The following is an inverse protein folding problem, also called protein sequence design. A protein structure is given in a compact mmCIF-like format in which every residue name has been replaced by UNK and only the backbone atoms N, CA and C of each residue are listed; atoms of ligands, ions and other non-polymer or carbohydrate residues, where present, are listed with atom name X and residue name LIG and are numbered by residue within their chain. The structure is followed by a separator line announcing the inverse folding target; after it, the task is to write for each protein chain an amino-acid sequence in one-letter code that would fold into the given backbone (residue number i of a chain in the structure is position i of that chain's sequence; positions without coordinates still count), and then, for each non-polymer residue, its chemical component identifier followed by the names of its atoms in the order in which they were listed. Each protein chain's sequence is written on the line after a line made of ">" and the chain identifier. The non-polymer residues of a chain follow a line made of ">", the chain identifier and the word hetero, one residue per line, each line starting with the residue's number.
data_IF_462686529409
#
_entry.id   IF_462686529409
#
_cell.length_a   1.000
_cell.length_b   1.000
_cell.length_c   1.000
_cell.angle_alpha   90.00
_cell.angle_beta   90.00
_cell.angle_gamma   90.00
#
_symmetry.space_group_name_H-M   'P 1'
#
loop_
_entity.id
_entity.type
_entity.pdbx_description
1 polymer ?
#
# COMPACT_ATOMS: atom_id res chain seq x y z
N UNK A 1 -17.53 -17.88 5.58
CA UNK A 1 -16.48 -17.15 4.87
C UNK A 1 -16.84 -15.87 5.56
N UNK A 2 -15.54 -15.37 6.10
CA UNK A 2 -15.36 -14.19 6.50
C UNK A 2 -15.00 -13.12 5.55
N UNK A 3 -15.54 -11.83 5.91
CA UNK A 3 -15.23 -11.18 4.47
C UNK A 3 -13.34 -10.96 4.25
N UNK A 4 -12.94 -10.33 3.10
CA UNK A 4 -11.42 -10.52 3.13
C UNK A 4 -11.87 -8.94 2.42
N UNK A 5 -10.97 -7.79 3.45
CA UNK A 5 -10.70 -6.53 3.10
C UNK A 5 -9.11 -6.35 2.79
N UNK A 6 -8.88 -5.62 1.37
CA UNK A 6 -7.42 -5.46 0.90
C UNK A 6 -7.71 -3.73 1.57
N UNK A 7 -6.18 -3.59 1.91
CA UNK A 7 -6.00 -2.49 2.04
C UNK A 7 -4.29 -2.04 1.59
N UNK A 8 -4.20 -1.43 0.65
CA UNK A 8 -3.08 -1.03 -0.41
C UNK A 8 -2.32 0.11 1.11
N UNK A 9 -0.90 -0.31 1.19
CA UNK A 9 -0.26 0.66 1.77
C UNK A 9 0.37 1.26 0.91
N UNK A 10 0.79 2.30 1.01
CA UNK A 10 2.05 3.62 0.51
C UNK A 10 3.06 3.28 1.63
N UNK A 11 4.19 2.73 1.53
CA UNK A 11 5.30 2.38 2.66
C UNK A 11 5.94 3.77 2.64
N UNK A 12 5.66 4.50 1.35
CA UNK A 12 6.95 6.16 1.55
C UNK A 12 5.77 6.98 2.16
N UNK A 13 4.94 6.82 2.46
CA UNK A 13 3.68 8.05 2.99
C UNK A 13 2.78 7.55 4.27
N UNK A 14 3.66 7.93 5.47
CA UNK A 14 3.16 7.08 6.60
C UNK A 14 1.81 7.81 7.00
N UNK A 15 1.72 9.57 6.62
CA UNK A 15 0.85 10.64 7.20
C UNK A 15 -0.97 9.63 6.59
N UNK A 16 -0.65 9.23 5.43
CA UNK A 16 -1.92 8.64 4.86
C UNK A 16 -2.34 7.07 5.50
N UNK A 17 -1.58 6.62 5.84
CA UNK A 17 -1.28 5.07 6.73
C UNK A 17 -2.26 5.57 8.06
N UNK A 18 -1.66 6.40 8.40
CA UNK A 18 -2.79 6.79 10.03
C UNK A 18 -4.33 7.16 9.98
N UNK A 19 -4.25 7.60 8.74
CA UNK A 19 -5.83 7.96 8.21
C UNK A 19 -6.61 6.94 8.10
N UNK A 20 -5.96 5.47 7.96
CA UNK A 20 -7.08 4.84 7.50
C UNK A 20 -7.26 3.53 8.77
N UNK A 21 -6.45 3.57 9.65
CA UNK A 21 -5.87 3.08 10.90
C UNK A 21 -7.65 2.39 11.81
N UNK A 22 -8.14 3.90 12.09
CA UNK A 22 -9.69 3.31 12.60
C UNK A 22 -10.70 2.69 11.90
N UNK A 23 -10.61 3.26 10.75
CA UNK A 23 -11.43 2.68 9.28
C UNK A 23 -11.26 1.19 9.48
N UNK A 24 -10.18 0.88 8.84
CA UNK A 24 -9.85 -0.91 8.88
C UNK A 24 -10.46 -1.82 9.95
N UNK A 25 -9.78 -0.86 11.18
CA UNK A 25 -9.86 -2.12 12.19
C UNK A 25 -11.61 -2.00 13.10
N UNK A 26 -12.26 -0.77 12.20
CA UNK A 26 -13.81 -0.63 12.70
C UNK A 26 -14.30 -2.22 11.75
N UNK A 27 -13.77 -1.84 10.44
CA UNK A 27 -14.50 -2.74 9.58
C UNK A 27 -14.09 -4.38 9.58
N UNK A 28 -12.61 -4.82 10.58
CA UNK A 28 -12.59 -5.58 10.69
C UNK A 28 -12.79 -6.56 11.78
N UNK A 29 -13.62 -5.97 12.53
CA UNK A 29 -14.23 -6.04 13.81
C UNK A 29 -15.55 -6.20 13.52
N UNK A 30 -16.57 -6.13 12.64
CA UNK A 30 -17.99 -6.50 11.92
C UNK A 30 -18.14 -7.87 12.18
N UNK A 31 -17.35 -8.74 11.60
CA UNK A 31 -17.65 -9.94 11.33
C UNK A 31 -15.91 -10.89 10.98
N UNK A 32 -15.19 -10.52 12.47
CA UNK A 32 -14.15 -10.93 11.60
C UNK A 32 -13.22 -11.24 10.76
N UNK A 33 -13.19 -10.17 9.73
CA UNK A 33 -12.67 -9.82 8.58
C UNK A 33 -11.42 -10.28 8.05
N UNK A 34 -10.86 -11.27 7.21
CA UNK A 34 -10.01 -11.46 6.83
C UNK A 34 -9.06 -9.88 6.36
N UNK A 35 -7.34 -9.71 7.24
CA UNK A 35 -7.49 -8.15 6.47
C UNK A 35 -5.85 -8.15 5.54
N UNK A 36 -6.04 -8.25 4.33
CA UNK A 36 -4.93 -8.39 3.29
C UNK A 36 -4.55 -7.00 2.88
N UNK A 37 -3.19 -6.67 3.34
CA UNK A 37 -2.33 -5.75 3.27
C UNK A 37 -1.20 -5.39 2.02
N UNK A 38 -1.46 -4.82 1.07
CA UNK A 38 -0.61 -4.91 -0.01
C UNK A 38 -0.03 -3.39 -0.44
N UNK A 39 1.52 -3.42 -0.67
CA UNK A 39 2.19 -2.83 -1.07
C UNK A 39 2.78 -3.27 -2.39
N UNK A 40 2.78 -1.86 -3.31
CA UNK A 40 3.22 -2.02 -5.00
C UNK A 40 4.81 -1.39 -5.00
N UNK A 41 5.38 -2.00 -5.22
CA UNK A 41 6.96 -1.33 -5.59
C UNK A 41 6.60 -0.99 -7.06
N UNK A 42 6.66 0.13 -7.31
CA UNK A 42 6.27 0.99 -8.38
C UNK A 42 7.76 0.09 -9.56
N UNK A 43 7.08 0.16 -11.18
CA UNK A 43 7.96 -0.11 -11.88
C UNK A 43 9.04 0.74 -12.47
N UNK A 44 9.76 0.53 -13.05
CA UNK A 44 10.61 1.37 -14.02
C UNK A 44 10.70 2.48 -14.88
N UNK A 45 9.51 1.88 -15.52
CA UNK A 45 8.76 2.16 -16.74
C UNK A 45 7.66 3.19 -16.07
N UNK A 46 7.33 3.29 -14.89
CA UNK A 46 6.70 4.16 -13.93
C UNK A 46 6.92 4.89 -13.45
N UNK A 47 8.37 4.69 -12.47
CA UNK A 47 8.97 5.67 -12.27
C UNK A 47 9.80 6.70 -13.26
N UNK A 48 10.31 6.08 -14.51
CA UNK A 48 10.35 6.92 -15.83
C UNK A 48 8.71 8.04 -16.27
N UNK A 49 7.47 7.43 -16.17
CA UNK A 49 7.14 8.40 -16.54
C UNK A 49 6.59 9.26 -15.60
N UNK A 50 7.32 9.36 -14.56
CA UNK A 50 6.84 10.09 -12.90
C UNK A 50 8.22 11.04 -13.30
N UNK A 51 9.37 10.98 -14.23
CA UNK A 51 10.55 11.71 -14.67
C UNK A 51 11.25 11.17 -13.25
N UNK A 52 11.37 10.43 -12.89
CA UNK A 52 12.98 9.58 -11.91
C UNK A 52 13.22 8.77 -11.90
N UNK A 53 13.75 8.18 -13.68
CA UNK A 53 14.49 7.21 -14.20
C UNK A 53 15.85 7.74 -14.06
N UNK A 54 16.33 9.09 -13.84
CA UNK A 54 17.85 9.54 -13.89
C UNK A 54 18.20 8.60 -12.75
N UNK A 55 19.65 8.05 -12.43
CA UNK A 55 20.47 7.89 -12.05
C UNK A 55 19.77 7.15 -10.41
N UNK A 56 20.44 5.73 -10.73
CA UNK A 56 20.70 4.71 -9.78
C UNK A 56 21.13 3.07 -10.49
N UNK A 57 21.85 2.40 -10.07
CA UNK A 57 21.72 1.25 -9.94
C UNK A 57 20.60 1.03 -9.28
N UNK A 58 20.12 0.06 -9.75
CA UNK A 58 18.53 -0.23 -8.92
C UNK A 58 19.39 -1.81 -8.22
N UNK A 59 18.61 -1.74 -6.82
CA UNK A 59 18.91 -2.91 -5.86
C UNK A 59 17.98 -4.05 -6.40
N UNK A 60 18.63 -5.32 -6.67
CA UNK A 60 18.02 -6.70 -7.32
C UNK A 60 16.64 -6.39 -6.37
N UNK A 61 15.19 -6.81 -7.38
CA UNK A 61 13.87 -6.86 -7.29
C UNK A 61 14.17 -8.06 -6.06
N UNK A 62 14.46 -8.74 -5.72
CA UNK A 62 14.18 -9.75 -4.49
C UNK A 62 14.49 -8.79 -3.06
N UNK A 63 15.54 -8.37 -3.44
CA UNK A 63 15.99 -7.19 -2.35
C UNK A 63 15.25 -5.79 -2.00
N UNK A 64 14.57 -5.72 -3.07
CA UNK A 64 13.51 -4.52 -3.03
C UNK A 64 12.11 -4.90 -1.80
N UNK A 65 11.74 -6.35 -2.45
CA UNK A 65 10.64 -7.15 -2.32
C UNK A 65 11.23 -7.51 -0.45
N UNK A 66 11.86 -8.34 -0.18
CA UNK A 66 12.31 -8.14 1.15
C UNK A 66 12.12 -6.64 2.37
N UNK A 67 12.56 -5.76 1.36
CA UNK A 67 12.52 -4.28 1.93
C UNK A 67 11.49 -4.19 2.33
N UNK A 68 10.46 -3.73 1.16
CA UNK A 68 9.08 -3.69 0.76
C UNK A 68 8.22 -4.72 2.27
N UNK A 69 8.34 -5.87 1.96
CA UNK A 69 7.56 -6.82 2.89
C UNK A 69 8.06 -5.92 4.93
N UNK A 70 9.47 -5.90 4.87
CA UNK A 70 9.92 -5.79 6.36
C UNK A 70 9.49 -4.14 6.44
N UNK A 71 9.19 -3.02 5.43
CA UNK A 71 8.45 -2.25 6.21
C UNK A 71 6.88 -2.27 6.32
N UNK A 72 6.72 -2.93 5.14
CA UNK A 72 5.01 -3.01 5.41
C UNK A 72 4.27 -3.84 6.50
N UNK A 73 4.89 -4.81 7.16
CA UNK A 73 4.92 -5.60 8.55
C UNK A 73 5.40 -4.48 9.38
N UNK A 74 6.26 -3.05 9.69
CA UNK A 74 6.70 -2.05 10.68
C UNK A 74 5.30 -1.38 10.87
N UNK A 75 4.72 -1.03 9.63
CA UNK A 75 3.70 -0.19 9.31
C UNK A 75 1.99 -1.00 9.99
N UNK A 76 2.01 -2.11 9.34
CA UNK A 76 0.98 -2.94 10.37
C UNK A 76 1.05 -3.39 11.59
N UNK A 77 2.10 -3.14 12.43
CA UNK A 77 1.88 -3.03 13.93
C UNK A 77 1.13 -2.06 14.65
N UNK A 78 1.14 -0.92 14.02
CA UNK A 78 0.10 0.04 14.31
C UNK A 78 -1.54 -0.04 14.49
N UNK A 79 -1.82 -1.56 13.61
CA UNK A 79 -3.21 -1.86 13.52
C UNK A 79 -3.74 -2.89 14.58
N UNK A 80 -4.67 -3.02 15.20
CA UNK A 80 -5.28 -3.35 16.51
C UNK A 80 -6.18 -4.72 16.04
N UNK A 81 -5.47 -5.44 15.33
CA UNK A 81 -6.02 -6.93 14.27
C UNK A 81 -5.35 -8.02 14.90
N UNK A 82 -6.16 -9.05 15.41
CA UNK A 82 -5.13 -10.18 15.75
C UNK A 82 -4.67 -10.86 14.25
N UNK A 83 -3.15 -11.12 14.67
CA UNK A 83 -2.09 -11.82 14.12
C UNK A 83 -2.66 -12.66 12.65
N UNK A 84 -3.66 -13.75 13.58
CA UNK A 84 -4.01 -14.95 12.48
C UNK A 84 -4.94 -14.18 11.44
N UNK A 85 -5.40 -12.95 11.22
CA UNK A 85 -5.91 -12.09 10.14
C UNK A 85 -5.46 -11.56 9.54
N UNK A 86 -4.06 -11.72 9.21
CA UNK A 86 -3.63 -10.47 8.77
C UNK A 86 -2.56 -10.83 7.74
N UNK A 87 -2.56 -10.43 6.61
CA UNK A 87 -2.04 -11.13 5.55
C UNK A 87 -1.14 -9.97 4.78
N UNK A 88 -0.36 -10.54 4.48
CA UNK A 88 1.01 -9.58 3.27
C UNK A 88 1.32 -9.79 2.26
N UNK A 89 1.24 -8.91 1.66
CA UNK A 89 1.23 -8.76 -0.17
C UNK A 89 2.07 -7.90 -0.64
N UNK A 90 3.26 -8.19 -1.50
CA UNK A 90 4.81 -7.21 -1.86
C UNK A 90 4.03 -7.74 -3.70
N UNK A 91 3.73 -6.68 -4.35
CA UNK A 91 3.72 -6.69 -5.89
C UNK A 91 4.37 -5.68 -6.54
N UNK A 92 4.77 -6.14 -7.63
CA UNK A 92 5.67 -4.95 -8.64
C UNK A 92 4.70 -4.55 -9.65
N UNK A 93 4.65 -3.36 -9.75
CA UNK A 93 4.41 -2.35 -11.60
C UNK A 93 3.30 -1.47 -11.27
N UNK A 94 2.38 -1.10 -11.58
CA UNK A 94 1.03 0.48 -11.64
C UNK A 94 0.65 0.13 -10.40
N UNK A 95 0.43 0.88 -9.81
CA UNK A 95 -0.35 0.48 -7.92
C UNK A 95 -1.45 0.48 -8.19
N UNK A 96 -2.62 0.75 -8.96
CA UNK A 96 -3.67 0.75 -9.21
C UNK A 96 -3.94 -0.19 -10.17
N UNK A 97 -3.34 -0.61 -10.81
CA UNK A 97 -3.69 -1.83 -11.69
C UNK A 97 -3.29 -3.34 -10.74
N UNK A 98 -2.09 -3.44 -9.76
CA UNK A 98 -1.76 -4.37 -9.12
C UNK A 98 -3.05 -4.01 -7.76
N UNK A 99 -3.41 -2.95 -7.61
CA UNK A 99 -4.54 -2.90 -6.60
C UNK A 99 -5.73 -3.73 -6.89
N UNK A 100 -5.98 -3.64 -8.17
CA UNK A 100 -7.37 -3.76 -8.62
C UNK A 100 -7.20 -5.24 -9.18
N UNK A 101 -6.62 -6.07 -9.62
CA UNK A 101 -5.75 -7.33 -9.80
C UNK A 101 -5.88 -8.35 -8.55
N UNK A 102 -5.13 -7.48 -7.17
CA UNK A 102 -5.22 -8.58 -6.20
C UNK A 102 -6.87 -8.48 -5.42
N UNK A 103 -7.53 -7.52 -5.27
CA UNK A 103 -9.14 -6.94 -5.28
C UNK A 103 -10.30 -8.37 -5.99
N UNK A 104 -9.49 -8.34 -7.01
CA UNK A 104 -10.28 -9.67 -8.16
C UNK A 104 -9.44 -10.83 -7.80
N UNK A 105 -8.21 -11.08 -7.22
CA UNK A 105 -7.43 -12.46 -7.25
C UNK A 105 -7.87 -13.22 -5.67
N UNK A 106 -8.23 -11.91 -4.23
CA UNK A 106 -8.77 -12.36 -3.45
C UNK A 106 -10.39 -12.24 -3.16
N UNK A 107 -10.80 -12.02 -4.84
CA UNK A 107 -12.20 -11.90 -4.11
C UNK A 107 -12.53 -10.56 -3.32
N UNK A 108 -11.92 -9.63 -3.29
CA UNK A 108 -12.15 -8.40 -1.70
C UNK A 108 -13.36 -8.18 -1.77
N UNK A 109 -14.44 -7.96 -0.74
CA UNK A 109 -15.75 -7.78 -0.40
C UNK A 109 -15.67 -6.21 -0.39
N UNK A 110 -14.15 -5.39 0.08
CA UNK A 110 -13.81 -4.21 0.60
C UNK A 110 -12.61 -4.01 0.47
N UNK A 111 -12.33 -2.50 0.02
CA UNK A 111 -11.02 -2.02 -0.47
C UNK A 111 -11.03 -0.47 0.41
N UNK A 112 -10.15 -0.31 1.03
CA UNK A 112 -10.18 0.42 2.17
C UNK A 112 -8.40 1.15 1.41
N UNK A 113 -8.89 2.54 0.57
CA UNK A 113 -7.49 3.27 0.74
C UNK A 113 -7.78 4.77 0.90
N UNK A 114 -6.74 5.11 1.35
CA UNK A 114 -6.42 6.29 1.89
C UNK A 114 -6.81 7.61 0.92
N UNK A 115 -7.48 8.83 0.94
CA UNK A 115 -6.78 9.56 -0.70
C UNK A 115 -6.09 10.06 -0.33
N UNK A 116 -5.67 10.50 -1.40
CA UNK A 116 -4.39 11.80 -1.33
C UNK A 116 -5.19 12.84 -1.97
N UNK A 117 -4.45 14.08 -0.96
CA UNK A 117 -4.91 15.28 -1.81
C UNK A 117 -3.62 15.56 -2.62
N UNK A 118 -3.54 16.36 -3.36
CA UNK A 118 -1.84 16.50 -4.11
C UNK A 118 -1.76 17.67 -3.49
N UNK A 119 -0.51 17.67 -3.06
CA UNK A 119 0.01 18.71 -2.52
C UNK A 119 0.47 19.50 -3.80
N UNK A 120 -0.06 20.64 -3.90
CA UNK A 120 0.34 21.71 -4.52
C UNK A 120 1.99 22.01 -4.40
N UNK A 121 3.15 22.24 -4.52
CA UNK A 121 3.96 22.29 -3.93
C UNK A 121 3.86 24.37 -4.86
N UNK A 122 3.85 25.54 -4.20
CA UNK A 122 3.82 26.59 -4.50
C UNK A 122 5.02 26.58 -4.73
N UNK A 123 5.43 26.55 -6.06
CA UNK A 123 6.93 27.44 -6.60
C UNK A 123 6.91 28.93 -5.96
N UNK A 124 7.82 29.33 -5.71
CA UNK A 124 7.68 31.01 -5.09
C UNK A 124 7.55 31.37 -6.36
N UNK A 125 6.27 32.34 -7.13
CA UNK A 125 6.19 33.11 -7.93
C UNK A 125 7.36 34.56 -8.00
N UNK A 126 8.66 34.41 -8.83
CA UNK A 126 9.63 35.12 -8.64
C UNK A 126 10.76 34.73 -8.79
N UNK A 127 11.58 34.39 -9.54
CA UNK A 127 12.78 35.10 -9.63
C UNK A 127 13.36 35.18 -11.29
#
# INVERSE_FOLDING_TARGET
>A
MNRMILVPIDISDTELTDRVIKHVEAEARIDDAEVHFLTVIPSLPYYASLGMAYTAELPAMDDLKAESESRLKEIVKKFNIPEDRIHFHVSEGSPKDKILAMAKSLPADLVIISSHRPRYHHLPAGL
#
